data_IF_627677852466
#
_entry.id   IF_627677852466
#
_cell.length_a   1.000
_cell.length_b   1.000
_cell.length_c   1.000
_cell.angle_alpha   90.00
_cell.angle_beta   90.00
_cell.angle_gamma   90.00
#
_symmetry.space_group_name_H-M   'P 1'
#
loop_
_entity.id
_entity.type
_entity.pdbx_description
1 polymer ?
#
# COMPACT_ATOMS: atom_id res chain seq x y z
N UNK A 1 1.76 17.57 -6.74
CA UNK A 1 1.33 16.12 -6.53
C UNK A 1 1.57 15.47 -8.12
N UNK A 2 2.54 14.06 -7.42
CA UNK A 2 2.60 13.36 -8.79
C UNK A 2 1.30 12.66 -9.10
N UNK A 3 1.19 12.38 -10.78
CA UNK A 3 0.47 11.44 -11.04
C UNK A 3 0.36 10.58 -12.15
N UNK A 4 0.27 9.26 -12.49
CA UNK A 4 0.34 8.38 -13.49
C UNK A 4 -0.05 8.83 -14.75
N UNK A 5 0.42 9.37 -15.72
CA UNK A 5 -0.40 9.45 -17.25
C UNK A 5 -1.18 8.39 -17.30
N UNK A 6 -2.30 8.96 -17.28
CA UNK A 6 -3.52 7.95 -18.19
C UNK A 6 -3.73 8.02 -19.89
N UNK A 7 -3.54 7.18 -20.57
CA UNK A 7 -4.05 6.88 -21.78
C UNK A 7 -5.34 7.78 -22.45
N UNK A 8 -6.42 8.48 -21.39
CA UNK A 8 -7.50 8.91 -21.24
C UNK A 8 -7.42 10.64 -21.21
N UNK A 9 -6.87 11.48 -22.43
CA UNK A 9 -7.00 12.75 -22.36
C UNK A 9 -8.04 13.17 -21.66
N UNK A 10 -9.33 12.81 -21.74
CA UNK A 10 -10.60 13.41 -21.02
C UNK A 10 -10.40 13.54 -19.30
N UNK A 11 -9.91 12.55 -18.94
CA UNK A 11 -9.36 12.05 -17.26
C UNK A 11 -8.54 13.37 -16.68
N UNK A 12 -7.91 13.45 -17.92
CA UNK A 12 -6.57 14.65 -17.04
C UNK A 12 -7.19 15.95 -17.37
N UNK A 13 -7.88 16.49 -18.10
CA UNK A 13 -8.69 17.74 -18.55
C UNK A 13 -9.30 17.55 -16.96
N UNK A 14 -10.36 16.68 -17.07
CA UNK A 14 -11.45 16.92 -15.74
C UNK A 14 -10.44 17.22 -14.23
N UNK A 15 -9.70 15.66 -14.16
CA UNK A 15 -9.05 16.50 -12.61
C UNK A 15 -8.02 17.67 -12.70
N UNK A 16 -8.07 18.28 -13.80
CA UNK A 16 -6.91 19.85 -13.92
C UNK A 16 -8.17 20.54 -13.15
N UNK A 17 -9.39 20.43 -13.82
CA UNK A 17 -10.35 21.05 -13.45
C UNK A 17 -11.66 21.76 -12.58
N UNK A 18 -11.16 20.24 -11.48
CA UNK A 18 -11.77 20.12 -10.55
C UNK A 18 -10.57 20.26 -9.38
N UNK A 19 -9.31 20.41 -9.83
CA UNK A 19 -8.13 20.67 -8.57
C UNK A 19 -8.30 22.48 -8.51
N UNK A 20 -8.61 22.82 -9.75
CA UNK A 20 -8.67 24.35 -9.33
C UNK A 20 -9.78 25.04 -9.31
N UNK A 21 -10.85 24.45 -9.11
CA UNK A 21 -12.16 24.82 -7.96
C UNK A 21 -11.72 24.60 -6.96
N UNK A 22 -11.12 24.12 -6.60
CA UNK A 22 -10.12 24.10 -4.53
C UNK A 22 -8.89 24.40 -4.70
N UNK A 23 -8.81 25.88 -6.02
CA UNK A 23 -7.49 26.42 -5.91
C UNK A 23 -6.13 25.36 -5.78
N UNK A 24 -6.26 24.33 -6.12
CA UNK A 24 -4.87 23.88 -6.73
C UNK A 24 -4.25 24.30 -8.29
N UNK A 25 -3.20 25.16 -8.64
CA UNK A 25 -2.65 25.26 -9.45
C UNK A 25 -2.50 24.44 -10.37
N UNK A 26 -2.46 23.94 -11.48
CA UNK A 26 -2.37 22.83 -12.41
C UNK A 26 -0.66 22.39 -12.40
N UNK A 27 0.35 23.96 -12.29
CA UNK A 27 1.36 23.52 -12.16
C UNK A 27 1.60 22.83 -10.68
N UNK A 28 1.29 22.29 -9.65
CA UNK A 28 1.11 21.70 -8.77
C UNK A 28 1.15 19.92 -9.18
N UNK A 29 0.46 20.16 -10.07
CA UNK A 29 -0.02 18.73 -10.96
C UNK A 29 1.37 18.26 -11.89
N UNK A 30 1.33 16.86 -11.16
CA UNK A 30 2.76 16.85 -12.38
C UNK A 30 2.42 15.03 -13.00
N UNK A 31 2.10 15.04 -14.08
CA UNK A 31 1.90 13.96 -15.25
C UNK A 31 3.06 13.28 -15.16
N UNK A 32 3.36 12.30 -15.51
CA UNK A 32 4.37 11.39 -15.03
C UNK A 32 4.15 10.03 -15.79
N UNK A 33 5.18 9.57 -16.88
CA UNK A 33 5.09 8.53 -17.92
C UNK A 33 5.54 6.88 -16.79
N UNK A 34 5.04 6.24 -17.57
CA UNK A 34 5.32 4.78 -16.84
C UNK A 34 6.96 4.43 -17.09
N UNK A 35 7.75 4.31 -16.24
CA UNK A 35 8.90 4.09 -15.90
C UNK A 35 9.24 2.50 -15.81
N UNK A 36 10.21 1.60 -16.11
CA UNK A 36 10.58 0.49 -15.48
C UNK A 36 10.59 0.60 -14.16
N UNK A 37 10.37 -0.67 -13.62
CA UNK A 37 10.53 -0.98 -12.03
C UNK A 37 11.55 -0.55 -11.52
N UNK A 38 12.62 -0.20 -11.84
CA UNK A 38 13.71 0.03 -11.28
C UNK A 38 13.98 1.75 -11.00
N UNK A 39 13.33 2.23 -12.13
CA UNK A 39 13.20 3.54 -12.21
C UNK A 39 12.31 4.00 -11.16
N UNK A 40 11.20 3.35 -11.67
CA UNK A 40 9.59 4.07 -10.50
C UNK A 40 10.17 3.66 -8.92
N UNK A 41 10.48 2.49 -9.02
CA UNK A 41 10.63 2.74 -7.19
C UNK A 41 12.31 4.03 -6.57
N UNK A 42 12.97 4.27 -7.67
CA UNK A 42 13.82 4.92 -7.33
C UNK A 42 13.08 6.61 -7.29
N UNK A 43 12.01 6.85 -7.89
CA UNK A 43 11.23 7.78 -8.07
C UNK A 43 10.14 7.70 -6.59
N UNK A 44 9.55 6.85 -6.52
CA UNK A 44 9.16 6.38 -4.85
C UNK A 44 9.76 7.45 -3.95
N UNK A 45 11.12 6.36 -3.88
CA UNK A 45 12.13 6.96 -2.90
C UNK A 45 12.23 8.64 -2.63
N UNK A 46 12.39 9.45 -3.65
CA UNK A 46 12.17 11.16 -3.28
C UNK A 46 11.10 11.73 -3.46
N UNK A 47 9.74 10.43 -3.54
CA UNK A 47 8.33 11.13 -3.31
C UNK A 47 8.06 11.17 -1.88
N UNK A 48 7.12 12.35 -1.46
CA UNK A 48 6.99 12.46 0.14
C UNK A 48 5.79 10.97 0.59
N UNK A 49 4.72 11.15 0.52
CA UNK A 49 3.43 11.05 1.06
C UNK A 49 2.79 10.13 -0.68
N UNK A 50 2.30 8.82 -0.47
CA UNK A 50 1.46 8.30 -1.23
C UNK A 50 -0.13 8.39 -0.96
N UNK A 51 -0.79 8.59 -1.85
CA UNK A 51 -2.43 8.79 -1.50
C UNK A 51 -3.14 8.15 -2.31
N UNK A 52 -3.33 7.19 -1.48
CA UNK A 52 -4.15 5.99 -2.21
C UNK A 52 -5.81 6.18 -2.50
N UNK A 53 -6.02 5.17 -3.18
CA UNK A 53 -7.43 5.59 -3.88
C UNK A 53 -8.80 4.90 -2.71
N UNK A 54 -9.72 5.25 -2.94
CA UNK A 54 -11.16 5.65 -2.20
C UNK A 54 -11.56 3.68 -2.25
N UNK A 55 -11.64 3.48 -3.31
CA UNK A 55 -12.55 2.57 -4.52
C UNK A 55 -12.04 0.85 -4.50
N UNK A 56 -10.66 1.44 -4.68
CA UNK A 56 -9.41 0.08 -5.18
C UNK A 56 -8.13 0.52 -4.73
N UNK A 57 -8.16 -0.12 -3.42
CA UNK A 57 -6.40 0.47 -2.96
C UNK A 57 -5.39 -0.04 -4.58
N UNK A 58 -4.08 0.68 -4.44
CA UNK A 58 -3.28 0.01 -4.88
C UNK A 58 -2.62 -1.36 -3.81
N UNK A 59 -2.28 -2.07 -5.19
CA UNK A 59 -2.07 -3.81 -4.68
C UNK A 59 -0.15 -3.36 -5.16
N UNK A 60 -0.03 -3.61 -6.13
CA UNK A 60 1.38 -4.02 -6.65
C UNK A 60 2.27 -1.91 -6.42
N UNK A 61 1.15 -0.84 -6.41
CA UNK A 61 1.61 0.06 -6.67
C UNK A 61 1.99 0.41 -4.88
N UNK A 62 1.21 -0.31 -4.36
CA UNK A 62 1.49 -0.17 -2.33
C UNK A 62 2.56 -0.58 -1.91
N UNK A 63 2.74 -2.00 -2.53
CA UNK A 63 4.42 -2.89 -2.89
C UNK A 63 5.15 -1.69 -3.37
N UNK A 64 5.52 -1.21 -4.28
CA UNK A 64 6.27 0.08 -4.80
C UNK A 64 6.75 0.80 -4.02
N UNK A 65 5.45 1.47 -3.25
CA UNK A 65 5.39 2.54 -2.12
C UNK A 65 6.73 1.83 -0.91
N UNK A 66 6.22 1.23 -0.62
CA UNK A 66 7.13 0.75 0.69
C UNK A 66 8.56 0.40 0.06
N UNK A 67 8.17 -0.84 -1.13
CA UNK A 67 10.19 -0.71 -1.77
C UNK A 67 10.58 0.78 -1.53
N UNK A 68 10.29 2.09 -2.32
CA UNK A 68 10.62 3.03 -2.15
C UNK A 68 11.00 3.38 -1.12
N UNK A 69 10.27 3.26 -0.17
CA UNK A 69 10.65 3.75 1.37
C UNK A 69 9.55 4.65 1.48
N UNK A 70 8.95 4.98 1.02
CA UNK A 70 7.44 5.79 0.85
C UNK A 70 6.34 5.89 1.74
N UNK A 71 6.68 6.08 1.88
CA UNK A 71 4.90 6.01 3.29
C UNK A 71 3.57 6.63 2.30
N UNK A 72 2.59 5.59 2.33
CA UNK A 72 1.58 5.80 1.65
C UNK A 72 0.29 5.79 2.75
N UNK A 73 -0.95 6.50 2.92
CA UNK A 73 -1.97 6.43 3.50
C UNK A 73 -3.15 5.62 2.73
N UNK A 74 -3.87 5.10 3.43
CA UNK A 74 -5.28 4.42 2.71
C UNK A 74 -6.61 4.36 3.45
N UNK A 75 -7.86 4.42 2.77
CA UNK A 75 -9.31 4.27 2.84
C UNK A 75 -9.30 2.92 3.13
N UNK A 76 -9.23 2.49 4.54
CA UNK A 76 -10.02 1.09 4.76
C UNK A 76 -11.71 0.60 4.09
N UNK A 77 -12.02 -0.13 3.23
CA UNK A 77 -13.24 -0.24 3.30
C UNK A 77 -14.23 -1.61 3.66
N UNK A 78 -15.29 -1.89 2.74
CA UNK A 78 -15.62 -3.14 3.47
C UNK A 78 -15.58 -4.42 2.53
N UNK A 79 -15.17 -4.24 0.82
CA UNK A 79 -14.60 -4.82 0.13
C UNK A 79 -13.09 -5.73 0.34
N UNK A 80 -12.55 -6.53 -0.09
CA UNK A 80 -11.70 -7.03 -1.00
C UNK A 80 -10.73 -6.02 -1.01
N UNK A 81 -11.18 -5.30 -2.32
CA UNK A 81 -10.30 -4.38 -2.81
C UNK A 81 -9.76 -3.48 -2.26
N UNK A 82 -10.59 -2.63 -1.21
CA UNK A 82 -10.50 -1.79 -0.51
C UNK A 82 -9.52 -2.02 1.15
N UNK A 83 -9.23 -3.42 0.95
CA UNK A 83 -8.21 -3.78 2.11
C UNK A 83 -7.05 -4.19 2.28
N UNK A 84 -6.62 -4.39 0.81
CA UNK A 84 -5.51 -4.80 0.34
C UNK A 84 -4.33 -3.77 1.02
N UNK A 85 -4.29 -2.29 0.65
CA UNK A 85 -3.36 -1.33 1.25
C UNK A 85 -3.16 -2.15 2.75
N UNK A 86 -4.25 -1.85 3.70
CA UNK A 86 -4.55 -2.12 4.60
C UNK A 86 -3.59 -3.44 5.28
N UNK A 87 -4.17 -4.27 4.82
CA UNK A 87 -2.74 -5.53 4.78
C UNK A 87 -1.56 -5.54 4.75
N UNK A 88 -1.00 -4.86 3.86
CA UNK A 88 0.42 -4.51 3.75
C UNK A 88 0.74 -3.63 4.66
N UNK A 89 -0.24 -2.50 4.90
CA UNK A 89 0.24 -1.35 6.25
C UNK A 89 0.51 -2.55 7.66
N UNK A 90 -0.40 -2.92 8.05
CA UNK A 90 -0.73 -3.87 9.15
C UNK A 90 0.45 -4.94 9.22
N UNK A 91 0.76 -5.87 7.88
CA UNK A 91 2.40 -6.21 8.54
C UNK A 91 3.39 -5.79 8.60
N UNK A 92 3.66 -4.58 8.45
CA UNK A 92 4.29 -3.37 8.73
C UNK A 92 4.16 -2.96 10.04
N UNK A 93 2.99 -3.12 10.92
CA UNK A 93 2.80 -2.46 11.87
C UNK A 93 2.67 -0.89 11.83
N UNK A 94 2.14 -0.14 10.82
CA UNK A 94 1.94 0.59 9.91
C UNK A 94 0.62 1.09 10.05
N UNK A 95 -0.51 0.22 11.40
CA UNK A 95 -1.94 0.38 11.09
C UNK A 95 -2.56 1.91 11.23
N UNK A 96 -1.58 2.83 11.74
CA UNK A 96 -1.87 4.42 11.92
C UNK A 96 -2.03 4.90 10.43
N UNK A 97 -1.52 4.55 9.23
CA UNK A 97 -1.98 5.24 8.57
C UNK A 97 -3.05 4.81 7.59
N UNK A 98 -3.74 3.70 8.38
CA UNK A 98 -4.97 3.52 7.85
C UNK A 98 -6.14 4.18 8.06
N UNK A 99 -7.52 4.83 7.62
CA UNK A 99 -8.42 5.65 8.05
C UNK A 99 -9.44 4.96 7.31
N UNK A 100 -10.73 5.40 8.55
CA UNK A 100 -12.09 4.35 8.16
C UNK A 100 -13.13 5.45 7.82
N UNK A 101 -12.47 6.99 7.57
CA UNK A 101 -14.02 7.63 7.02
C UNK A 101 -12.40 8.58 6.00
N UNK A 102 -13.34 9.52 5.14
CA UNK A 102 -12.77 10.35 4.25
C UNK A 102 -11.90 11.92 5.10
N UNK A 103 -12.52 12.34 6.63
CA UNK A 103 -12.45 13.38 6.70
C UNK A 103 -11.12 12.88 8.02
N UNK A 104 -11.02 11.54 8.54
CA UNK A 104 -9.62 11.28 9.17
C UNK A 104 -8.41 10.93 8.29
N UNK A 105 -9.04 10.61 6.55
CA UNK A 105 -7.80 10.47 5.85
C UNK A 105 -7.70 11.90 5.44
N UNK A 106 -7.80 12.63 5.08
CA UNK A 106 -7.63 14.23 4.95
C UNK A 106 -6.21 14.68 6.51
N UNK A 107 -7.08 14.63 7.27
CA UNK A 107 -6.48 14.96 8.54
C UNK A 107 -4.88 14.50 8.46
N UNK A 108 -4.91 12.95 8.19
CA UNK A 108 -3.71 12.33 8.62
C UNK A 108 -2.57 12.73 7.35
N UNK A 109 -3.08 12.65 6.26
CA UNK A 109 -2.71 13.64 4.74
C UNK A 109 -1.61 15.10 5.12
N UNK A 110 -2.96 15.95 5.89
CA UNK A 110 -2.36 17.25 6.42
C UNK A 110 -1.21 16.90 7.61
N UNK A 111 -1.47 16.23 8.69
CA UNK A 111 -0.43 15.53 9.72
C UNK A 111 0.78 15.11 9.29
N UNK A 112 0.79 14.21 7.95
CA UNK A 112 1.86 13.89 7.65
C UNK A 112 3.01 15.04 6.87
N UNK A 113 2.09 15.79 6.24
CA UNK A 113 2.64 16.56 5.22
C UNK A 113 3.23 17.82 6.21
N UNK A 114 2.54 18.23 7.01
CA UNK A 114 3.12 19.71 8.53
C UNK A 114 3.66 19.01 9.49
N UNK A 115 4.14 18.13 9.99
CA UNK A 115 4.53 17.34 10.88
C UNK A 115 5.77 16.69 10.96
N UNK A 116 6.62 17.21 10.24
CA UNK A 116 8.02 17.23 9.94
C UNK A 116 8.55 15.33 11.02
N UNK A 117 8.18 15.90 12.41
CA UNK A 117 9.11 14.51 13.87
C UNK A 117 7.80 13.24 13.35
N UNK A 118 6.21 13.83 13.16
CA UNK A 118 5.52 12.46 13.11
C UNK A 118 5.78 11.79 11.54
N UNK A 119 6.03 12.64 10.47
CA UNK A 119 6.56 11.99 9.35
C UNK A 119 7.71 11.28 9.66
N UNK A 120 8.73 11.49 9.63
CA UNK A 120 10.09 11.06 10.33
C UNK A 120 10.15 9.94 10.59
N UNK A 121 9.15 9.68 11.91
CA UNK A 121 8.88 8.54 12.67
C UNK A 121 8.02 7.40 12.07
N UNK A 122 7.21 7.58 11.41
CA UNK A 122 6.65 6.99 10.16
C UNK A 122 7.53 5.92 8.85
N UNK A 123 8.54 7.00 8.37
CA UNK A 123 9.47 6.41 7.60
C UNK A 123 10.48 5.83 8.27
N UNK A 124 10.96 5.97 9.43
CA UNK A 124 12.06 5.30 10.04
C UNK A 124 11.61 3.60 10.61
N UNK A 125 9.88 4.05 10.84
CA UNK A 125 9.74 2.51 11.25
C UNK A 125 9.11 1.27 10.14
N UNK A 126 8.87 2.51 8.85
CA UNK A 126 8.81 1.30 7.74
C UNK A 126 10.10 0.99 7.04
N UNK A 127 11.26 2.03 7.03
CA UNK A 127 12.38 1.47 6.59
C UNK A 127 13.26 0.13 7.49
N UNK A 128 12.73 0.09 8.78
CA UNK A 128 12.97 -0.78 9.61
C UNK A 128 12.91 -2.61 9.73
N UNK A 129 10.71 -1.98 9.14
CA UNK A 129 10.11 -3.55 9.24
C UNK A 129 10.01 -3.94 7.79
N UNK A 130 9.93 -3.10 6.38
CA UNK A 130 10.15 -3.47 5.37
C UNK A 130 11.01 -4.82 5.19
N UNK A 131 12.21 -4.79 5.50
CA UNK A 131 13.10 -5.89 5.43
C UNK A 131 13.10 -7.05 5.89
N UNK A 132 12.84 -7.14 7.19
CA UNK A 132 11.74 -7.75 8.16
C UNK A 132 11.16 -8.59 7.82
N UNK A 133 10.09 -7.76 7.23
CA UNK A 133 8.49 -8.36 7.19
C UNK A 133 8.42 -8.83 5.98
N UNK A 134 7.87 -7.75 4.95
CA UNK A 134 7.67 -7.80 3.80
C UNK A 134 8.06 -8.31 2.28
N UNK A 135 9.38 -7.98 2.67
CA UNK A 135 10.89 -8.36 1.94
C UNK A 135 11.74 -9.75 2.42
N UNK A 136 11.22 -10.00 3.45
CA UNK A 136 11.67 -11.30 3.93
C UNK A 136 11.19 -12.50 3.54
N UNK A 137 12.19 -13.02 1.66
CA UNK A 137 12.20 -14.21 1.28
C UNK A 137 11.89 -15.44 1.94
N UNK A 138 12.75 -15.93 2.44
CA UNK A 138 13.40 -16.70 3.27
C UNK A 138 11.86 -17.54 4.45
N UNK A 139 11.73 -16.32 5.13
CA UNK A 139 10.93 -16.41 6.28
C UNK A 139 9.34 -17.00 5.03
N UNK A 140 8.79 -16.26 4.19
CA UNK A 140 7.77 -16.59 3.41
C UNK A 140 8.18 -17.79 2.93
N UNK A 141 9.27 -18.48 2.19
CA UNK A 141 9.15 -19.62 1.21
C UNK A 141 9.42 -20.95 2.40
N UNK A 142 10.12 -20.43 3.90
CA UNK A 142 9.72 -21.64 4.72
C UNK A 142 8.26 -21.87 5.34
N UNK A 143 7.25 -20.73 5.41
CA UNK A 143 5.78 -20.79 5.61
C UNK A 143 5.30 -21.20 4.78
N UNK A 144 5.74 -20.94 3.67
CA UNK A 144 4.54 -21.98 2.22
C UNK A 144 4.90 -23.08 2.26
N UNK A 145 6.01 -23.52 2.26
CA UNK A 145 7.01 -24.95 1.97
C UNK A 145 6.43 -25.75 3.54
N UNK A 146 6.27 -24.88 4.77
CA UNK A 146 5.39 -25.52 5.46
C UNK A 146 4.11 -25.96 5.52
N UNK A 147 3.01 -24.94 4.63
CA UNK A 147 1.75 -24.85 4.71
C UNK A 147 1.69 -25.70 3.60
N UNK A 148 2.59 -26.07 2.57
CA UNK A 148 1.92 -27.02 1.08
C UNK A 148 2.67 -28.70 1.86
N UNK A 149 3.16 -28.71 2.98
CA UNK A 149 3.35 -30.02 3.29
C UNK A 149 2.32 -30.38 4.42
N UNK A 150 1.89 -29.38 5.24
CA UNK A 150 0.72 -29.71 5.89
C UNK A 150 -0.32 -30.21 5.00
N UNK A 151 -0.71 -29.41 3.77
CA UNK A 151 -1.49 -29.72 2.89
C UNK A 151 -1.56 -31.48 2.55
N UNK A 152 -0.51 -31.37 2.02
CA UNK A 152 -0.35 -32.73 1.66
C UNK A 152 -0.36 -34.10 2.32
N UNK A 153 0.23 -33.91 3.28
CA UNK A 153 0.03 -34.96 4.79
C UNK A 153 -1.33 -35.42 5.06
N UNK A 154 -2.29 -34.16 4.89
CA UNK A 154 -3.58 -33.82 5.40
C UNK A 154 -4.56 -34.95 4.16
N UNK A 155 -4.10 -34.47 3.09
CA UNK A 155 -4.82 -35.11 1.83
C UNK A 155 -4.46 -36.04 1.41
N UNK A 156 -3.11 -36.66 2.21
CA UNK A 156 -2.70 -38.30 1.59
C UNK A 156 -3.62 -39.27 3.02
N UNK A 157 -3.22 -38.38 3.82
CA UNK A 157 -3.15 -39.60 5.33
C UNK A 157 -5.07 -39.89 5.91
N UNK A 158 -5.60 -38.71 5.61
CA UNK A 158 -7.49 -38.83 5.98
C UNK A 158 -8.00 -37.59 5.22
N UNK A 159 -9.80 -38.00 5.47
CA UNK A 159 -10.77 -37.62 4.95
C UNK A 159 -11.04 -36.23 5.81
N UNK A 160 -10.81 -34.94 5.17
CA UNK A 160 -10.31 -34.02 5.71
C UNK A 160 -11.25 -32.87 5.45
N UNK A 161 -11.73 -32.29 6.55
CA UNK A 161 -12.81 -31.13 6.00
C UNK A 161 -11.78 -29.88 5.75
N UNK A 162 -11.42 -29.29 4.40
CA UNK A 162 -10.59 -27.62 4.36
C UNK A 162 -11.15 -26.85 5.00
N UNK A 163 -12.34 -26.76 5.71
CA UNK A 163 -12.08 -25.45 6.82
C UNK A 163 -11.31 -25.34 7.50
N UNK A 164 -10.44 -26.36 8.20
CA UNK A 164 -9.74 -26.06 9.21
C UNK A 164 -8.31 -26.02 8.69
N UNK A 165 -7.58 -25.88 7.29
CA UNK A 165 -6.90 -25.93 6.83
C UNK A 165 -6.19 -24.67 7.46
N UNK A 166 -6.57 -23.79 7.12
CA UNK A 166 -6.31 -22.08 7.43
C UNK A 166 -6.15 -21.25 8.78
N UNK A 167 -6.41 -22.03 10.10
CA UNK A 167 -7.15 -22.16 11.39
C UNK A 167 -6.20 -21.93 12.37
N UNK A 168 -5.15 -23.11 11.84
CA UNK A 168 -3.78 -23.62 13.29
C UNK A 168 -2.18 -22.76 12.58
N UNK A 169 -2.64 -22.04 12.07
CA UNK A 169 -1.52 -20.76 11.63
C UNK A 169 -1.57 -19.94 12.82
N UNK A 170 -1.10 -19.87 13.95
CA UNK A 170 -1.62 -18.71 14.94
C UNK A 170 -0.42 -17.35 14.39
N UNK A 171 -1.10 -16.52 13.45
CA UNK A 171 -0.69 -15.36 13.63
C UNK A 171 0.02 -14.66 14.66
#
# INVERSE_FOLDING_TARGET
ILMFKTSRQDFEWRLFDDAEKYGVNKNQLLHVERLFITEHVKRLSVSGLGLDNFRLNGHTTSSDCIAGGMPFITYTGNTYHNRVAKSILHSLSLDELCTSSYDEYIELAVKLATNKGYYNSIVRKLKENREKVLFNNEEYVNHFVSLMHNIWKRNYNENIEWENVFTDGKA
#
